data_IF_735262487052
#
_entry.id   IF_735262487052
#
_cell.length_a   1.000
_cell.length_b   1.000
_cell.length_c   1.000
_cell.angle_alpha   90.00
_cell.angle_beta   90.00
_cell.angle_gamma   90.00
#
_symmetry.space_group_name_H-M   'P 1'
#
loop_
_entity.id
_entity.type
_entity.pdbx_description
1 polymer ?
#
# COMPACT_ATOMS: atom_id res chain seq x y z
N UNK A 1 -18.15 -12.75 18.83
CA UNK A 1 -18.29 -11.04 18.70
C UNK A 1 -16.67 -10.82 18.67
N UNK A 2 -16.65 -10.09 17.57
CA UNK A 2 -15.37 -9.71 17.30
C UNK A 2 -14.81 -8.37 18.09
N UNK A 3 -13.83 -8.20 18.40
CA UNK A 3 -13.05 -6.95 19.35
C UNK A 3 -12.92 -5.59 17.84
N UNK A 4 -12.89 -6.43 16.51
CA UNK A 4 -12.67 -6.00 15.25
C UNK A 4 -13.96 -4.63 15.17
N UNK A 5 -15.23 -5.35 15.51
CA UNK A 5 -16.57 -5.03 14.92
C UNK A 5 -16.64 -3.63 16.05
N UNK A 6 -16.49 -3.41 17.21
CA UNK A 6 -16.07 -2.45 18.60
C UNK A 6 -15.02 -1.10 17.86
N UNK A 7 -13.96 -1.72 17.33
CA UNK A 7 -12.69 -1.08 17.08
C UNK A 7 -13.11 -0.41 15.83
N UNK A 8 -13.98 -0.63 14.95
CA UNK A 8 -13.86 0.11 13.76
C UNK A 8 -15.13 0.71 13.67
N UNK A 9 -16.05 0.61 14.72
CA UNK A 9 -17.25 1.54 15.21
C UNK A 9 -16.56 2.79 15.74
N UNK A 10 -15.87 2.17 16.76
CA UNK A 10 -14.91 3.73 17.38
C UNK A 10 -14.06 4.83 16.34
N UNK A 11 -13.72 4.00 15.30
CA UNK A 11 -13.02 4.60 14.13
C UNK A 11 -13.59 5.43 13.15
N UNK A 12 -14.49 4.83 13.15
CA UNK A 12 -16.36 5.39 12.26
C UNK A 12 -16.88 6.76 12.81
N UNK A 13 -16.74 6.18 14.68
CA UNK A 13 -17.63 7.57 15.06
C UNK A 13 -16.19 8.76 15.21
N UNK A 14 -14.99 8.53 15.06
CA UNK A 14 -14.25 9.54 15.31
C UNK A 14 -13.72 10.04 13.79
N UNK A 15 -13.94 9.66 12.84
CA UNK A 15 -13.85 9.96 11.71
C UNK A 15 -15.66 11.08 10.94
N UNK A 16 -16.57 10.51 11.16
CA UNK A 16 -17.65 11.05 10.98
C UNK A 16 -17.71 12.68 12.13
N UNK A 17 -17.56 12.74 13.39
CA UNK A 17 -17.39 13.96 14.35
C UNK A 17 -16.15 14.93 13.40
N UNK A 18 -15.04 14.51 12.87
CA UNK A 18 -14.06 15.31 11.92
C UNK A 18 -14.56 15.88 11.01
N UNK A 19 -16.11 14.97 10.13
CA UNK A 19 -16.31 15.34 9.00
C UNK A 19 -17.11 16.14 9.02
N UNK A 20 -17.64 16.56 10.20
CA UNK A 20 -19.03 17.82 10.83
C UNK A 20 -17.83 19.31 11.01
N UNK A 21 -17.10 19.65 11.52
CA UNK A 21 -15.98 20.14 11.67
C UNK A 21 -15.43 20.86 10.23
N UNK A 22 -15.62 19.92 8.97
CA UNK A 22 -14.83 20.21 7.67
C UNK A 22 -15.72 20.98 6.67
N UNK A 23 -17.02 21.83 7.41
CA UNK A 23 -17.12 22.92 6.56
C UNK A 23 -16.37 23.96 6.32
N UNK A 24 -15.22 23.34 5.68
CA UNK A 24 -14.56 24.31 4.75
C UNK A 24 -15.35 24.63 4.35
N UNK A 25 -15.98 25.85 4.05
CA UNK A 25 -16.25 26.85 3.02
C UNK A 25 -15.05 26.68 2.14
N UNK A 26 -15.30 25.63 0.93
CA UNK A 26 -14.69 26.34 -0.12
C UNK A 26 -15.50 27.31 0.18
N UNK A 27 -14.62 27.91 0.46
CA UNK A 27 -14.30 30.19 0.09
C UNK A 27 -13.89 29.38 -1.95
N UNK A 28 -14.60 29.32 -2.54
CA UNK A 28 -13.81 29.65 -3.67
C UNK A 28 -13.30 31.16 -3.83
N UNK A 29 -12.60 31.17 -2.88
CA UNK A 29 -11.68 32.40 -3.30
C UNK A 29 -11.25 31.99 -4.63
N UNK A 30 -12.17 32.82 -5.32
CA UNK A 30 -11.97 33.04 -7.04
C UNK A 30 -11.20 33.79 -6.63
N UNK A 31 -9.75 33.54 -6.22
CA UNK A 31 -8.41 34.55 -6.75
C UNK A 31 -8.25 35.12 -8.00
N UNK A 32 -9.63 36.10 -8.42
CA UNK A 32 -9.75 37.10 -9.84
C UNK A 32 -7.85 36.80 -9.87
N UNK A 33 -7.43 36.12 -10.35
CA UNK A 33 -5.98 36.26 -11.36
C UNK A 33 -6.01 37.12 -12.32
N UNK A 34 -5.64 38.06 -11.39
CA UNK A 34 -5.29 39.59 -12.40
C UNK A 34 -4.40 39.26 -12.99
N UNK A 35 -4.33 38.74 -14.19
CA UNK A 35 -3.72 38.33 -15.02
C UNK A 35 -2.14 38.66 -15.63
N UNK A 36 -1.47 38.91 -14.53
CA UNK A 36 0.12 38.62 -14.76
C UNK A 36 0.92 38.16 -14.11
N UNK A 37 0.85 37.09 -13.76
CA UNK A 37 1.28 35.69 -13.20
C UNK A 37 2.05 34.59 -14.52
N UNK A 38 3.31 35.74 -15.09
CA UNK A 38 3.77 34.79 -15.84
C UNK A 38 3.97 33.13 -15.85
N UNK A 39 3.16 32.52 -16.31
CA UNK A 39 3.05 30.89 -16.73
C UNK A 39 4.39 30.12 -16.42
N UNK A 40 5.37 31.13 -16.21
CA UNK A 40 6.67 30.22 -15.61
C UNK A 40 5.88 29.37 -14.41
N UNK A 41 5.88 28.18 -14.07
CA UNK A 41 6.25 27.42 -13.44
C UNK A 41 4.84 27.09 -12.30
N UNK A 42 3.30 27.02 -13.00
CA UNK A 42 2.55 26.61 -12.17
C UNK A 42 2.84 24.69 -12.44
N UNK A 43 3.33 24.17 -11.82
CA UNK A 43 3.77 23.02 -11.42
C UNK A 43 2.25 22.29 -11.53
N UNK A 44 2.26 20.79 -12.50
CA UNK A 44 0.83 20.90 -12.51
C UNK A 44 0.42 19.97 -10.95
N UNK A 45 -0.83 20.73 -10.75
CA UNK A 45 -1.26 19.95 -9.07
C UNK A 45 -0.84 18.51 -9.13
N UNK A 46 -0.07 18.53 -8.61
CA UNK A 46 0.15 16.64 -8.11
C UNK A 46 -1.40 15.79 -7.72
N UNK A 47 -2.12 15.49 -8.54
CA UNK A 47 -3.19 14.48 -7.69
C UNK A 47 -2.64 13.56 -7.05
N UNK A 48 -2.90 14.10 -5.64
CA UNK A 48 -2.31 12.62 -5.03
C UNK A 48 -2.86 12.10 -4.79
N UNK A 49 -2.91 10.95 -5.48
CA UNK A 49 -3.98 9.81 -5.49
C UNK A 49 -3.53 9.23 -4.04
N UNK A 50 -4.46 8.28 -3.37
CA UNK A 50 -4.23 7.32 -2.46
C UNK A 50 -3.33 6.46 -2.78
N UNK A 51 -2.37 6.11 -2.13
CA UNK A 51 -1.73 4.18 -2.42
C UNK A 51 -2.87 3.87 -1.81
N UNK A 52 -2.87 2.33 -2.73
CA UNK A 52 -3.98 1.37 -2.01
C UNK A 52 -2.89 0.27 -1.79
N UNK A 53 -3.04 -0.64 -0.62
CA UNK A 53 -2.53 -1.78 -0.45
C UNK A 53 -3.95 -2.73 -0.45
N UNK A 54 -3.37 -3.91 -1.26
CA UNK A 54 -4.24 -4.99 -1.58
C UNK A 54 -3.71 -6.21 -0.53
N UNK A 55 -4.09 -6.73 0.63
CA UNK A 55 -3.56 -8.13 1.14
C UNK A 55 -5.06 -9.61 0.72
N UNK A 56 -3.85 -10.24 -0.13
CA UNK A 56 -4.30 -11.01 -0.72
C UNK A 56 -4.02 -12.92 0.14
N UNK A 57 -4.99 -13.30 -0.02
CA UNK A 57 -4.52 -14.98 0.82
C UNK A 57 -5.13 -15.96 -0.60
N UNK A 58 -4.13 -16.37 -1.42
CA UNK A 58 -4.45 -16.73 -2.26
C UNK A 58 -4.72 -18.12 -1.91
N UNK A 59 -5.45 -19.05 -2.48
CA UNK A 59 -6.01 -20.81 -2.44
C UNK A 59 -5.45 -21.42 -3.83
N UNK A 60 -5.24 -21.16 -4.80
CA UNK A 60 -4.32 -21.57 -5.81
C UNK A 60 -3.89 -20.64 -6.32
N UNK A 61 -2.31 -21.23 -7.39
CA UNK A 61 -1.69 -20.86 -8.21
C UNK A 61 -2.12 -19.68 -8.94
N UNK A 62 -3.59 -20.03 -9.87
CA UNK A 62 -3.92 -18.94 -10.61
C UNK A 62 -4.40 -17.80 -10.03
N UNK A 63 -4.77 -17.45 -8.71
CA UNK A 63 -4.72 -16.55 -7.65
C UNK A 63 -3.60 -15.22 -8.11
N UNK A 64 -2.61 -15.25 -8.25
CA UNK A 64 -1.56 -15.00 -8.76
C UNK A 64 -1.58 -13.88 -10.15
N UNK A 65 -2.30 -13.93 -10.88
CA UNK A 65 -2.76 -13.06 -11.96
C UNK A 65 -3.52 -11.97 -11.56
N UNK A 66 -4.62 -11.87 -10.64
CA UNK A 66 -5.15 -10.75 -9.93
C UNK A 66 -4.09 -10.35 -9.22
N UNK A 67 -3.35 -10.58 -8.11
CA UNK A 67 -1.99 -9.68 -7.98
C UNK A 67 -1.31 -9.28 -8.93
N UNK A 68 -1.28 -10.12 -9.88
CA UNK A 68 -0.27 -8.66 -11.07
C UNK A 68 -1.23 -7.54 -11.80
N UNK A 69 -2.91 -8.00 -11.79
CA UNK A 69 -3.68 -7.49 -11.76
C UNK A 69 -3.80 -5.91 -11.34
N UNK A 70 -3.69 -6.03 -10.25
CA UNK A 70 -3.42 -5.17 -9.05
C UNK A 70 -2.51 -3.99 -9.29
N UNK A 71 -1.00 -4.87 -9.02
CA UNK A 71 -0.16 -4.18 -9.50
C UNK A 71 0.11 -3.60 -10.09
N UNK A 72 -0.33 -4.38 -11.91
CA UNK A 72 -0.84 -2.81 -13.45
C UNK A 72 -1.53 -1.85 -12.83
N UNK A 73 -2.47 -1.63 -11.62
CA UNK A 73 -3.15 -0.56 -11.52
C UNK A 73 -2.57 0.25 -10.51
N UNK A 74 -1.11 -0.13 -10.30
CA UNK A 74 -0.36 0.98 -9.30
C UNK A 74 -0.81 0.17 -7.76
N UNK A 75 -1.10 -0.60 -7.48
CA UNK A 75 -1.38 -0.86 -6.39
C UNK A 75 -0.14 -1.77 -5.59
N UNK A 76 0.14 -1.72 -4.29
CA UNK A 76 0.39 -2.98 -3.35
C UNK A 76 0.12 -3.53 -3.04
N UNK A 77 0.65 -4.97 -3.36
CA UNK A 77 0.06 -6.27 -3.27
C UNK A 77 0.80 -7.16 -2.15
N UNK A 78 0.51 -7.52 -0.78
CA UNK A 78 0.84 -8.14 0.22
C UNK A 78 -0.05 -9.51 0.00
N UNK A 79 1.06 -10.49 -0.18
CA UNK A 79 0.50 -11.82 -0.60
C UNK A 79 0.54 -12.57 0.68
N UNK A 80 -0.41 -13.23 1.50
CA UNK A 80 0.06 -14.03 2.73
C UNK A 80 -0.52 -15.87 2.14
N UNK A 81 0.93 -16.13 1.98
CA UNK A 81 1.28 -17.57 1.33
C UNK A 81 1.21 -18.78 2.81
N UNK A 82 -0.50 -18.53 3.59
CA UNK A 82 -0.66 -19.12 4.46
C UNK A 82 -1.33 -20.56 4.41
N UNK A 83 -1.49 -21.36 5.23
CA UNK A 83 -2.14 -22.91 5.13
C UNK A 83 -2.85 -23.06 4.26
N UNK A 84 -3.62 -22.28 3.41
CA UNK A 84 -4.24 -22.85 2.49
C UNK A 84 -3.85 -23.46 1.45
N UNK A 85 -2.38 -22.94 0.92
CA UNK A 85 -1.57 -23.50 -0.18
C UNK A 85 -0.20 -24.32 0.27
N UNK A 86 0.10 -25.47 -0.03
CA UNK A 86 1.22 -25.99 0.00
C UNK A 86 2.59 -25.69 -0.63
N UNK A 87 3.60 -26.01 -0.11
CA UNK A 87 4.84 -25.33 -0.94
C UNK A 87 5.03 -25.07 -1.57
N UNK A 88 5.01 -26.22 -2.58
CA UNK A 88 5.10 -26.42 -4.20
C UNK A 88 3.83 -25.49 -4.83
N UNK A 89 2.96 -24.99 -4.53
CA UNK A 89 2.37 -23.82 -4.89
C UNK A 89 2.77 -22.71 -4.79
N UNK A 90 2.97 -22.15 -2.78
CA UNK A 90 3.96 -21.13 -2.58
C UNK A 90 4.95 -20.99 -3.27
N UNK A 91 5.68 -21.88 -3.81
CA UNK A 91 7.03 -21.56 -4.64
C UNK A 91 6.54 -21.02 -5.91
N UNK A 92 5.84 -21.51 -6.35
CA UNK A 92 5.91 -21.65 -8.28
C UNK A 92 4.81 -20.16 -7.91
N UNK A 93 3.81 -19.43 -6.86
CA UNK A 93 3.66 -18.43 -6.83
C UNK A 93 4.68 -17.14 -6.57
N UNK A 94 5.39 -17.50 -5.75
CA UNK A 94 7.15 -16.69 -5.62
C UNK A 94 7.81 -16.21 -6.72
N UNK A 95 8.04 -17.16 -7.89
CA UNK A 95 8.38 -17.25 -9.07
C UNK A 95 7.55 -16.99 -9.94
N UNK A 96 6.26 -17.02 -10.16
CA UNK A 96 5.61 -16.26 -11.15
C UNK A 96 5.72 -14.18 -10.61
N UNK A 97 5.40 -14.25 -9.67
CA UNK A 97 5.24 -12.61 -8.75
C UNK A 97 6.64 -12.22 -8.92
N UNK A 98 7.58 -12.91 -8.69
CA UNK A 98 8.99 -12.70 -9.02
C UNK A 98 9.26 -11.90 -10.49
N UNK A 99 8.95 -13.08 -11.60
CA UNK A 99 9.00 -12.51 -12.87
C UNK A 99 8.13 -11.26 -13.00
N UNK A 100 6.64 -11.34 -12.96
CA UNK A 100 5.71 -10.20 -13.13
C UNK A 100 6.04 -8.64 -12.77
N UNK A 101 6.93 -8.59 -11.54
CA UNK A 101 7.14 -7.74 -10.60
C UNK A 101 8.10 -6.89 -11.42
N UNK A 102 9.06 -7.59 -11.77
CA UNK A 102 10.01 -7.31 -12.81
C UNK A 102 10.13 -6.88 -14.02
N UNK A 103 9.23 -7.60 -14.31
CA UNK A 103 8.36 -6.66 -15.83
C UNK A 103 7.92 -5.89 -15.62
N UNK A 104 6.67 -5.26 -14.79
CA UNK A 104 6.23 -3.84 -14.46
C UNK A 104 7.37 -2.69 -13.81
N UNK A 105 8.75 -3.11 -13.63
CA UNK A 105 9.84 -2.43 -12.55
C UNK A 105 9.83 -2.27 -11.38
N UNK A 106 9.02 -2.78 -10.78
CA UNK A 106 8.44 -2.86 -9.41
C UNK A 106 9.59 -3.66 -8.88
N UNK A 107 9.38 -3.72 -7.56
CA UNK A 107 10.03 -4.33 -6.51
C UNK A 107 9.32 -5.67 -5.72
N UNK A 108 9.73 -6.53 -5.20
CA UNK A 108 9.47 -7.70 -4.48
C UNK A 108 10.54 -8.11 -3.62
N UNK A 109 9.73 -8.30 -2.31
CA UNK A 109 10.25 -9.17 -0.81
C UNK A 109 9.45 -9.83 -0.63
N UNK A 110 10.11 -10.89 0.13
CA UNK A 110 9.97 -12.10 0.95
C UNK A 110 9.61 -11.37 2.90
N UNK A 111 9.01 -10.98 3.02
CA UNK A 111 9.03 -10.36 4.25
C UNK A 111 9.03 -11.49 5.82
N UNK A 112 8.51 -12.52 5.33
CA UNK A 112 8.76 -14.14 5.94
C UNK A 112 8.24 -14.85 5.32
N UNK A 113 8.43 -16.22 5.93
CA UNK A 113 8.30 -17.41 4.98
C UNK A 113 6.80 -17.74 4.05
N UNK A 114 6.27 -16.79 4.90
CA UNK A 114 4.71 -16.91 4.25
C UNK A 114 4.14 -15.24 3.77
N UNK A 115 4.78 -14.71 3.73
CA UNK A 115 4.77 -13.08 3.44
C UNK A 115 5.50 -12.44 2.58
N UNK A 116 4.28 -12.39 1.25
CA UNK A 116 5.37 -11.63 0.32
C UNK A 116 5.09 -10.52 -0.02
N UNK A 117 5.56 -9.48 -0.02
CA UNK A 117 4.97 -7.76 -0.74
C UNK A 117 6.04 -7.98 -2.08
N UNK A 118 4.45 -7.23 -3.09
CA UNK A 118 4.83 -6.72 -3.83
C UNK A 118 4.73 -5.07 -3.92
N UNK A 119 5.24 -4.28 -4.72
CA UNK A 119 5.38 -2.95 -4.90
C UNK A 119 5.27 -2.51 -6.48
N UNK A 120 4.06 -1.82 -7.24
CA UNK A 120 4.89 -0.98 -8.28
C UNK A 120 5.95 -0.20 -7.92
N UNK A 121 5.98 0.44 -9.49
CA UNK A 121 7.17 0.88 -9.77
C UNK A 121 7.26 2.75 -9.46
N UNK A 122 6.20 2.64 -8.99
CA UNK A 122 5.91 3.99 -8.13
C UNK A 122 5.72 4.23 -6.38
N UNK A 123 6.23 2.77 -5.79
CA UNK A 123 6.04 2.92 -4.51
C UNK A 123 7.97 2.30 -4.45
N UNK A 124 8.23 2.90 -3.72
CA UNK A 124 10.10 2.44 -2.68
C UNK A 124 9.85 1.44 -1.77
N UNK A 125 10.83 0.48 -1.77
CA UNK A 125 10.43 -0.95 -0.84
C UNK A 125 12.03 -0.81 -0.22
N UNK A 126 12.23 -0.59 1.09
CA UNK A 126 13.39 -0.63 1.93
C UNK A 126 12.68 -1.66 3.11
N UNK A 127 13.90 -2.16 3.11
CA UNK A 127 13.72 -3.16 4.70
C UNK A 127 14.98 -2.46 5.79
N UNK A 128 14.33 -2.48 6.80
CA UNK A 128 15.08 -1.67 8.36
C UNK A 128 14.90 -2.94 8.91
N UNK A 129 16.21 -3.74 9.16
CA UNK A 129 16.29 -5.02 10.25
C UNK A 129 16.57 -4.49 11.87
N UNK A 130 15.80 -4.75 12.69
CA UNK A 130 15.86 -4.68 13.94
C UNK A 130 16.95 -5.38 14.49
N UNK A 131 18.09 -4.62 14.92
CA UNK A 131 19.01 -5.59 15.97
C UNK A 131 17.94 -5.90 17.13
N UNK A 132 18.09 -7.35 16.88
CA UNK A 132 18.09 -8.13 18.78
C UNK A 132 19.19 -8.52 19.71
N UNK A 133 19.14 -7.53 20.89
CA UNK A 133 20.00 -7.69 21.54
C UNK A 133 19.14 -8.55 22.89
N UNK A 134 19.87 -9.86 23.43
CA UNK A 134 19.05 -10.53 24.37
C UNK A 134 17.50 -10.93 24.36
N UNK A 135 17.19 -11.16 23.00
CA UNK A 135 16.01 -11.63 22.82
C UNK A 135 15.01 -10.39 22.71
N UNK A 136 15.44 -8.59 23.00
CA UNK A 136 14.37 -7.89 22.83
C UNK A 136 15.13 -6.94 21.49
N UNK A 137 13.99 -6.44 20.71
CA UNK A 137 14.22 -5.75 19.71
C UNK A 137 14.76 -4.43 20.16
N UNK A 138 16.13 -4.27 19.83
CA UNK A 138 16.46 -2.37 19.76
C UNK A 138 16.33 -2.16 19.07
N UNK A 139 15.87 -0.60 18.79
CA UNK A 139 15.82 0.24 17.40
C UNK A 139 17.05 0.87 17.83
N UNK A 140 18.02 1.09 17.01
CA UNK A 140 18.69 1.79 16.70
C UNK A 140 18.95 2.84 15.54
N UNK A 141 18.17 4.11 16.20
CA UNK A 141 18.00 5.18 15.54
C UNK A 141 19.13 5.58 14.50
N UNK A 142 18.91 6.57 13.77
CA UNK A 142 19.60 6.72 12.21
C UNK A 142 20.80 7.15 13.30
#
# INVERSE_FOLDING_TARGET
>A
MSIFSNGLQWLKGQFEETDEDRDYEEQDETYEDDGNISRAGALPARSIRPQEVVIMVPGAYGDARRAVEALEKGKTVMVLLSENVNDEVASRFVDFMSGAVCMCHGDVMLVSADVLICVPDTVDLHEDRLAFVSGIPTWKGP
#
